data_IF_703266977668
#
_entry.id   IF_703266977668
#
_cell.length_a   1.000
_cell.length_b   1.000
_cell.length_c   1.000
_cell.angle_alpha   90.00
_cell.angle_beta   90.00
_cell.angle_gamma   90.00
#
_symmetry.space_group_name_H-M   'P 1'
#
loop_
_entity.id
_entity.type
_entity.pdbx_description
1 polymer ?
#
# COMPACT_ATOMS: atom_id res chain seq x y z
N UNK A 1 -13.43 30.78 10.66
CA UNK A 1 -13.91 30.45 9.58
C UNK A 1 -13.40 30.42 8.48
N UNK A 2 -12.57 31.21 7.71
CA UNK A 2 -11.06 31.29 6.76
C UNK A 2 -10.53 30.18 6.37
N UNK A 3 -10.11 29.66 7.97
CA UNK A 3 -9.10 28.43 8.31
C UNK A 3 -9.64 27.33 7.67
N UNK A 4 -10.89 27.15 8.39
CA UNK A 4 -11.51 25.71 8.29
C UNK A 4 -12.00 25.16 6.60
N UNK A 5 -12.76 26.19 6.02
CA UNK A 5 -12.82 26.08 4.53
C UNK A 5 -11.37 26.05 3.83
N UNK A 6 -10.40 26.59 3.99
CA UNK A 6 -9.18 26.57 3.16
C UNK A 6 -8.94 24.67 3.79
N UNK A 7 -8.59 24.27 4.74
CA UNK A 7 -8.51 23.27 5.09
C UNK A 7 -9.28 22.47 4.41
N UNK A 8 -10.49 22.20 4.82
CA UNK A 8 -11.57 21.08 3.85
C UNK A 8 -11.34 21.56 2.46
N UNK A 9 -10.79 22.36 1.91
CA UNK A 9 -10.41 22.28 0.73
C UNK A 9 -9.29 21.54 -0.06
N UNK A 10 -8.65 22.02 1.03
CA UNK A 10 -7.06 21.25 0.56
C UNK A 10 -7.20 19.73 1.27
N UNK A 11 -8.31 19.38 1.66
CA UNK A 11 -8.69 17.55 2.18
C UNK A 11 -9.26 17.04 1.02
N UNK A 12 -10.01 17.92 0.47
CA UNK A 12 -11.00 17.64 -0.75
C UNK A 12 -10.34 17.72 -2.28
N UNK A 13 -9.06 18.65 -2.30
CA UNK A 13 -8.11 18.60 -2.97
C UNK A 13 -6.79 17.60 -3.49
N UNK A 14 -6.56 16.85 -2.14
CA UNK A 14 -5.74 15.81 -1.99
C UNK A 14 -6.40 14.46 -2.73
N UNK A 15 -7.89 14.59 -2.08
CA UNK A 15 -8.69 13.47 -2.30
C UNK A 15 -9.08 13.16 -4.05
N UNK A 16 -9.23 14.34 -4.62
CA UNK A 16 -9.67 14.25 -6.09
C UNK A 16 -8.25 13.55 -6.98
N UNK A 17 -7.13 14.49 -5.87
CA UNK A 17 -5.51 14.10 -6.86
C UNK A 17 -5.51 12.82 -6.51
N UNK A 18 -5.49 11.62 -5.57
CA UNK A 18 -5.13 10.97 -5.27
C UNK A 18 -6.26 9.79 -6.22
N UNK A 19 -7.28 9.88 -6.42
CA UNK A 19 -8.57 9.45 -7.41
C UNK A 19 -8.41 9.14 -8.62
N UNK A 20 -7.76 11.06 -9.41
CA UNK A 20 -7.18 10.57 -10.45
C UNK A 20 -6.10 9.99 -11.12
N UNK A 21 -5.00 10.37 -9.91
CA UNK A 21 -3.95 9.82 -9.82
C UNK A 21 -3.95 8.27 -10.29
N UNK A 22 -4.40 8.14 -9.06
CA UNK A 22 -4.10 6.23 -8.87
C UNK A 22 -4.86 5.15 -8.55
N UNK A 23 -5.50 5.45 -7.60
CA UNK A 23 -7.31 5.24 -7.05
C UNK A 23 -7.96 6.24 -6.12
N UNK A 24 -9.17 6.06 -5.80
CA UNK A 24 -9.95 6.91 -4.49
C UNK A 24 -9.40 6.15 -3.59
N UNK A 25 -9.81 6.44 -2.29
CA UNK A 25 -9.48 5.66 -1.19
C UNK A 25 -10.82 4.85 -0.97
N UNK A 26 -10.23 3.39 -0.85
CA UNK A 26 -11.10 2.09 -0.53
C UNK A 26 -10.46 1.32 0.15
N UNK A 27 -10.52 1.06 1.62
CA UNK A 27 -10.30 0.67 2.65
C UNK A 27 -10.02 -0.99 2.28
N UNK A 28 -9.06 -1.93 2.02
CA UNK A 28 -8.78 -2.98 2.22
C UNK A 28 -9.96 -4.00 3.08
N UNK A 29 -10.49 -4.69 2.82
CA UNK A 29 -11.75 -5.13 4.07
C UNK A 29 -11.41 -6.30 4.90
N UNK A 30 -11.65 -6.34 6.01
CA UNK A 30 -11.19 -7.29 6.85
C UNK A 30 -11.01 -8.84 6.59
N UNK A 31 -12.15 -9.41 6.07
CA UNK A 31 -11.93 -10.48 5.27
C UNK A 31 -10.92 -10.80 3.91
N UNK A 32 -10.29 -9.39 3.26
CA UNK A 32 -9.59 -9.80 2.57
C UNK A 32 -8.34 -9.71 3.00
N UNK A 33 -8.12 -8.69 4.29
CA UNK A 33 -6.98 -8.52 4.70
C UNK A 33 -6.44 -9.80 5.63
N UNK A 34 -7.57 -10.44 6.13
CA UNK A 34 -7.11 -11.76 6.95
C UNK A 34 -6.64 -13.02 5.75
N UNK A 35 -7.49 -12.42 4.25
CA UNK A 35 -6.75 -13.45 3.40
C UNK A 35 -4.98 -13.51 3.05
N UNK A 36 -4.51 -12.23 2.93
CA UNK A 36 -3.67 -11.61 2.33
C UNK A 36 -2.87 -12.34 3.43
N UNK A 37 -2.89 -11.87 4.82
CA UNK A 37 -1.88 -12.15 5.89
C UNK A 37 -1.83 -13.69 6.37
N UNK A 38 -2.69 -14.53 6.01
CA UNK A 38 -2.60 -16.13 6.07
C UNK A 38 -1.71 -16.31 5.17
N UNK A 39 -1.41 -15.98 3.92
CA UNK A 39 -0.43 -15.91 2.63
C UNK A 39 0.90 -15.74 3.52
N UNK A 40 1.29 -14.37 4.05
CA UNK A 40 2.64 -13.86 3.95
C UNK A 40 3.34 -14.88 5.25
N UNK A 41 4.64 -15.12 4.99
CA UNK A 41 5.64 -15.88 5.28
C UNK A 41 6.77 -14.70 5.94
N UNK A 42 6.73 -13.83 7.30
CA UNK A 42 7.36 -12.54 7.42
C UNK A 42 8.68 -12.91 8.25
N UNK A 43 9.82 -12.54 8.34
CA UNK A 43 10.81 -13.02 9.15
C UNK A 43 11.19 -11.50 10.10
N UNK A 44 11.37 -11.36 11.40
CA UNK A 44 11.85 -10.44 12.08
C UNK A 44 12.84 -9.24 11.28
N UNK A 45 12.45 -7.90 11.31
CA UNK A 45 13.83 -7.16 10.53
C UNK A 45 13.31 -7.17 9.18
N UNK A 46 12.43 -7.92 8.20
CA UNK A 46 11.67 -7.25 7.00
C UNK A 46 11.09 -6.35 7.24
N UNK A 47 10.84 -5.83 5.64
CA UNK A 47 10.27 -4.38 5.57
C UNK A 47 9.10 -4.77 4.74
N UNK A 48 8.15 -3.69 4.63
CA UNK A 48 6.66 -4.13 4.32
C UNK A 48 6.84 -2.81 3.80
N UNK A 49 6.12 -2.39 2.31
CA UNK A 49 5.76 -1.29 2.14
C UNK A 49 4.32 -1.13 1.52
N UNK A 50 3.58 -0.49 1.67
CA UNK A 50 2.02 -0.14 0.77
C UNK A 50 2.16 1.11 -0.14
N UNK A 51 2.20 0.70 -1.85
CA UNK A 51 2.21 1.47 -1.88
C UNK A 51 0.46 2.25 -2.43
N UNK A 52 -0.33 3.62 -1.56
CA UNK A 52 -1.03 3.90 -1.51
C UNK A 52 -2.15 3.73 -0.73
N UNK A 53 -1.42 3.21 0.98
CA UNK A 53 -1.71 3.25 2.09
C UNK A 53 -3.05 2.81 2.75
N UNK A 54 -3.85 4.75 2.04
CA UNK A 54 -4.88 4.98 2.67
C UNK A 54 -5.36 5.22 4.15
N UNK A 55 -5.72 4.33 4.75
CA UNK A 55 -5.63 4.71 6.59
C UNK A 55 -4.80 3.56 6.95
N UNK A 56 -3.69 3.20 6.36
CA UNK A 56 -3.17 2.04 6.88
C UNK A 56 -3.32 0.79 7.14
N UNK A 57 -4.90 0.36 6.89
CA UNK A 57 -5.35 -0.73 7.65
C UNK A 57 -4.67 -1.98 7.29
N UNK A 58 -3.74 -2.23 5.99
CA UNK A 58 -3.35 -3.30 5.70
C UNK A 58 -1.53 -3.05 6.67
N UNK A 59 -1.46 -2.41 6.79
CA UNK A 59 -0.06 -2.10 7.69
C UNK A 59 0.08 -2.56 8.76
N UNK A 60 -1.48 -1.66 9.67
CA UNK A 60 -1.95 -2.28 10.95
C UNK A 60 -1.99 -3.65 11.12
N UNK A 61 -2.51 -3.94 10.06
CA UNK A 61 -3.13 -5.78 10.52
C UNK A 61 -1.72 -6.63 9.86
N UNK A 62 -0.30 -6.32 9.15
CA UNK A 62 0.69 -6.68 9.07
C UNK A 62 1.69 -6.68 10.79
N UNK A 63 1.30 -5.53 10.73
CA UNK A 63 2.27 -5.01 12.09
C UNK A 63 1.88 -5.74 13.56
N UNK A 64 0.48 -5.63 13.65
CA UNK A 64 0.29 -6.31 14.71
C UNK A 64 0.44 -8.69 14.41
N UNK A 65 0.26 -8.89 13.27
CA UNK A 65 0.57 -10.29 13.20
C UNK A 65 1.98 -10.48 13.75
N UNK A 66 3.05 -9.26 13.02
CA UNK A 66 4.50 -9.63 13.14
C UNK A 66 5.07 -8.36 13.12
N UNK A 67 5.27 -8.54 14.85
CA UNK A 67 5.66 -7.00 15.51
C UNK A 67 6.90 -6.42 14.94
N UNK A 68 7.97 -7.54 14.50
CA UNK A 68 9.03 -7.14 14.42
C UNK A 68 9.34 -6.99 13.33
N UNK A 69 8.30 -6.75 12.04
CA UNK A 69 8.36 -6.08 10.47
C UNK A 69 8.25 -4.47 10.60
N UNK A 70 9.06 -3.93 9.68
CA UNK A 70 9.33 -2.57 9.58
C UNK A 70 8.19 -2.43 8.79
N UNK A 71 6.96 -1.85 8.67
CA UNK A 71 5.79 -1.04 7.80
C UNK A 71 5.79 0.19 7.52
N UNK A 72 6.05 0.41 6.18
CA UNK A 72 5.99 1.33 5.44
C UNK A 72 4.99 2.18 4.87
N UNK A 73 4.09 3.10 4.81
CA UNK A 73 3.06 3.70 3.78
C UNK A 73 3.42 4.57 3.23
N UNK A 74 2.72 5.01 1.98
CA UNK A 74 2.59 6.16 1.31
C UNK A 74 1.60 6.77 0.47
N UNK A 75 0.96 7.68 1.02
CA UNK A 75 -0.34 7.94 -0.25
C UNK A 75 -0.27 9.99 0.09
N UNK A 76 -0.95 10.09 -0.84
CA UNK A 76 -1.63 11.53 -0.88
C UNK A 76 -2.29 11.73 -0.49
N UNK A 77 -3.72 10.98 0.16
CA UNK A 77 -4.92 11.70 0.22
C UNK A 77 -4.76 11.80 1.56
N UNK A 78 -5.15 13.47 2.28
CA UNK A 78 -4.62 13.64 3.42
C UNK A 78 -6.07 13.08 4.54
N UNK A 79 -7.08 13.09 4.01
CA UNK A 79 -8.09 12.45 4.86
C UNK A 79 -7.84 10.86 5.28
N UNK A 80 -7.75 9.58 5.05
CA UNK A 80 -7.59 8.56 5.18
C UNK A 80 -5.88 8.59 5.79
N UNK A 81 -5.04 9.46 5.67
CA UNK A 81 -3.43 9.45 6.02
C UNK A 81 -4.00 10.32 7.87
N UNK A 82 -4.49 10.98 8.24
CA UNK A 82 -5.41 11.66 9.39
C UNK A 82 -5.79 10.62 10.21
N UNK A 83 -6.37 9.67 9.52
CA UNK A 83 -7.27 8.51 10.59
C UNK A 83 -6.35 7.43 10.73
N UNK A 84 -5.23 7.47 9.73
CA UNK A 84 -4.00 6.27 9.85
C UNK A 84 -2.94 7.13 11.17
N UNK A 85 -2.75 8.13 11.18
CA UNK A 85 -1.50 9.09 12.26
C UNK A 85 -2.43 8.96 13.34
N UNK A 86 -3.79 9.43 13.83
CA UNK A 86 -4.57 9.03 14.42
C UNK A 86 -4.72 7.67 15.15
N UNK A 87 -4.63 5.87 13.98
CA UNK A 87 -4.58 5.36 15.01
C UNK A 87 -3.25 5.34 15.48
N UNK A 88 -2.21 5.48 14.85
CA UNK A 88 -1.11 5.43 15.29
C UNK A 88 -0.52 6.00 16.64
N UNK A 89 -1.10 7.29 16.81
CA UNK A 89 -0.96 7.93 17.64
C UNK A 89 -1.57 7.37 18.88
N UNK A 90 -2.73 6.76 19.04
CA UNK A 90 -4.03 6.47 19.75
C UNK A 90 -3.12 4.72 20.42
N UNK A 91 -2.28 3.82 19.69
CA UNK A 91 -1.63 2.59 19.83
C UNK A 91 -0.48 2.69 19.81
N UNK A 92 0.34 3.90 20.13
CA UNK A 92 1.84 4.13 19.77
C UNK A 92 2.47 2.75 20.07
N UNK A 93 2.24 2.18 21.29
CA UNK A 93 3.04 1.13 21.52
C UNK A 93 2.47 0.00 20.90
N UNK A 94 1.94 -0.48 19.96
CA UNK A 94 1.65 -1.13 19.45
C UNK A 94 2.01 -1.45 18.10
N UNK A 95 2.14 -0.27 17.52
CA UNK A 95 2.55 0.01 15.99
C UNK A 95 3.81 1.04 16.12
N UNK A 96 4.78 1.03 16.48
CA UNK A 96 6.01 1.31 16.88
C UNK A 96 6.69 1.54 15.42
N UNK A 97 6.82 0.44 15.02
CA UNK A 97 7.07 -0.31 13.59
C UNK A 97 6.03 0.19 12.53
N UNK A 98 5.40 0.97 12.66
CA UNK A 98 4.38 1.35 11.36
C UNK A 98 4.84 2.73 11.29
N UNK A 99 5.30 3.19 9.89
CA UNK A 99 5.65 4.55 9.29
C UNK A 99 4.26 5.23 8.18
N UNK A 100 3.47 5.58 8.62
CA UNK A 100 2.30 6.27 7.47
C UNK A 100 3.31 7.89 7.11
N UNK A 101 3.46 7.94 6.11
CA UNK A 101 4.29 8.96 5.02
C UNK A 101 2.92 9.52 4.09
N UNK A 102 3.58 10.92 4.30
CA UNK A 102 2.26 11.76 3.02
C UNK A 102 3.50 11.48 1.94
N UNK A 103 3.12 11.04 0.66
CA UNK A 103 3.95 11.29 -0.33
C UNK A 103 3.19 10.28 -1.83
N UNK A 104 3.87 10.80 -2.96
CA UNK A 104 3.28 9.89 -4.16
C UNK A 104 4.41 8.62 -4.15
N UNK A 105 3.12 7.85 -4.52
CA UNK A 105 3.58 6.32 -4.24
C UNK A 105 4.50 6.28 -5.90
N UNK A 106 4.39 7.16 -7.07
CA UNK A 106 4.94 6.83 -7.52
C UNK A 106 6.45 7.27 -7.99
N UNK A 107 6.96 8.05 -6.79
CA UNK A 107 8.75 8.30 -6.72
C UNK A 107 9.22 7.85 -5.59
N UNK A 108 8.26 6.61 -4.99
CA UNK A 108 9.28 5.62 -3.36
C UNK A 108 10.31 5.37 -4.24
N UNK A 109 10.93 4.84 -3.40
CA UNK A 109 12.25 3.76 -3.50
C UNK A 109 11.86 2.73 -2.53
N UNK A 110 11.61 1.21 -3.15
CA UNK A 110 11.49 0.01 -2.78
C UNK A 110 12.64 -0.83 -2.42
N UNK A 111 13.82 -0.25 -2.66
CA UNK A 111 14.87 -1.14 -3.01
C UNK A 111 15.24 -2.01 -1.65
N UNK A 112 15.43 -1.82 -0.78
CA UNK A 112 14.52 -2.43 0.17
C UNK A 112 13.44 -2.90 0.68
N UNK A 113 12.65 -2.65 0.61
CA UNK A 113 11.27 -3.61 0.76
C UNK A 113 11.16 -5.65 0.70
N UNK A 114 10.91 -6.02 1.42
CA UNK A 114 10.99 -7.58 1.31
C UNK A 114 9.35 -7.70 0.57
N UNK A 115 8.42 -7.25 0.96
CA UNK A 115 7.14 -6.98 0.35
C UNK A 115 6.70 -5.82 -0.12
N UNK A 116 5.84 -5.39 -1.19
CA UNK A 116 5.17 -4.58 -1.72
C UNK A 116 3.93 -4.67 -1.63
N UNK A 117 2.74 -4.38 -1.37
CA UNK A 117 1.24 -4.31 -1.69
C UNK A 117 1.42 -2.63 -2.48
N UNK A 118 0.23 -3.32 -3.55
CA UNK A 118 -0.30 -2.52 -4.25
C UNK A 118 -2.09 -2.95 -4.26
N UNK A 119 -2.78 -2.05 -4.17
CA UNK A 119 -4.18 -2.07 -4.16
C UNK A 119 -4.58 -0.83 -4.85
N UNK A 120 -4.82 -0.93 -5.94
CA UNK A 120 -4.85 0.33 -6.78
C UNK A 120 -5.56 0.21 -8.24
N UNK A 121 -6.29 1.55 -9.05
CA UNK A 121 -6.70 0.83 -10.19
C UNK A 121 -6.08 0.59 -11.21
N UNK A 122 -6.27 -0.38 -12.44
CA UNK A 122 -5.73 -0.77 -13.22
C UNK A 122 -4.80 0.46 -14.18
N UNK A 123 -5.79 1.86 -14.16
CA UNK A 123 -5.60 2.76 -15.10
C UNK A 123 -3.93 3.25 -15.25
N UNK A 124 -3.67 3.05 -13.62
CA UNK A 124 -2.38 3.58 -13.01
C UNK A 124 -0.90 2.67 -13.59
N UNK A 125 -1.36 1.51 -13.69
CA UNK A 125 -0.15 0.38 -13.55
C UNK A 125 1.00 0.75 -14.91
N UNK A 126 0.61 1.43 -16.03
CA UNK A 126 1.06 1.41 -16.64
C UNK A 126 2.49 2.74 -16.50
N UNK A 127 1.98 3.57 -15.83
CA UNK A 127 2.72 4.82 -14.94
C UNK A 127 3.39 3.90 -13.59
N UNK A 128 3.28 3.45 -12.96
CA UNK A 128 3.38 2.34 -12.03
C UNK A 128 4.70 1.71 -12.31
N UNK A 129 4.65 0.86 -13.59
CA UNK A 129 5.61 0.41 -13.81
C UNK A 129 7.04 1.03 -14.72
N UNK A 130 6.79 1.85 -14.95
CA UNK A 130 7.37 2.74 -15.31
C UNK A 130 8.77 3.74 -14.33
N UNK A 131 7.77 4.46 -13.59
CA UNK A 131 8.32 5.25 -12.46
C UNK A 131 8.84 4.32 -11.39
N UNK A 132 8.49 2.95 -11.22
CA UNK A 132 9.24 2.17 -10.13
C UNK A 132 10.53 1.32 -10.37
N UNK A 133 10.61 1.75 -11.90
CA UNK A 133 11.95 0.97 -13.13
C UNK A 133 12.88 0.90 -12.28
N UNK A 134 13.62 -0.09 -11.46
CA UNK A 134 15.11 -0.46 -10.78
C UNK A 134 14.96 0.62 -9.50
N UNK A 135 13.80 0.88 -8.75
CA UNK A 135 13.16 1.11 -7.42
C UNK A 135 12.60 -0.22 -6.56
N UNK A 136 12.90 -1.06 -7.06
CA UNK A 136 11.85 -2.17 -6.55
C UNK A 136 12.91 -3.47 -5.77
N UNK A 137 13.25 -4.14 -4.72
CA UNK A 137 13.74 -4.74 -4.54
C UNK A 137 13.61 -5.97 -5.78
N UNK A 138 15.16 -6.67 -6.37
CA UNK A 138 14.45 -7.92 -7.22
C UNK A 138 13.92 -8.96 -6.56
N UNK A 139 14.32 -9.37 -5.56
CA UNK A 139 13.88 -10.57 -4.77
C UNK A 139 12.39 -9.85 -3.72
N UNK A 140 11.90 -8.73 -3.89
CA UNK A 140 10.84 -8.52 -3.03
C UNK A 140 9.60 -9.13 -3.73
N UNK A 141 8.63 -9.63 -2.73
CA UNK A 141 7.99 -9.86 -3.29
C UNK A 141 6.39 -9.15 -3.77
N UNK A 142 6.19 -8.74 -4.79
CA UNK A 142 4.74 -7.74 -5.51
C UNK A 142 3.69 -8.52 -5.49
N UNK A 143 2.86 -7.86 -4.17
CA UNK A 143 1.44 -8.26 -4.13
C UNK A 143 0.51 -7.24 -4.54
N UNK A 144 -0.50 -7.58 -5.33
CA UNK A 144 -1.13 -6.66 -6.35
C UNK A 144 -2.97 -7.39 -5.92
N UNK A 145 -3.24 -6.55 -5.42
CA UNK A 145 -4.91 -6.81 -5.62
C UNK A 145 -5.73 -6.47 -6.50
N UNK A 146 -6.92 -6.91 -6.79
CA UNK A 146 -8.31 -7.14 -7.71
C UNK A 146 -7.48 -7.36 -9.17
N UNK A 147 -7.18 -6.30 -9.33
CA UNK A 147 -6.48 -6.69 -11.13
C UNK A 147 -4.77 -6.98 -11.61
N UNK A 148 -4.67 -7.71 -12.33
CA UNK A 148 -3.28 -8.16 -13.15
C UNK A 148 -2.69 -6.72 -13.11
N UNK A 149 -1.12 -6.87 -13.36
CA UNK A 149 -0.46 -5.89 -14.29
C UNK A 149 -0.24 -6.24 -15.54
N UNK A 150 -0.75 -5.02 -16.03
CA UNK A 150 -0.43 -5.63 -17.80
C UNK A 150 0.43 -7.04 -18.43
N UNK A 151 0.48 -7.09 -19.85
CA UNK A 151 1.55 -7.62 -20.32
C UNK A 151 2.36 -8.91 -18.85
N UNK A 152 2.05 -9.05 -17.93
CA UNK A 152 3.35 -9.80 -16.55
C UNK A 152 2.50 -10.78 -16.60
N UNK A 153 2.86 -12.27 -16.47
CA UNK A 153 2.50 -13.42 -15.59
C UNK A 153 3.00 -13.37 -14.45
N UNK A 154 1.52 -13.46 -13.51
CA UNK A 154 1.85 -13.45 -12.61
C UNK A 154 2.68 -14.95 -12.08
N UNK A 155 3.52 -15.13 -10.55
CA UNK A 155 4.10 -16.42 -10.26
C UNK A 155 2.85 -17.20 -9.71
N UNK A 156 2.05 -16.69 -8.85
CA UNK A 156 0.92 -17.17 -8.06
C UNK A 156 -0.29 -16.17 -8.40
N UNK A 157 -1.87 -16.88 -8.05
CA UNK A 157 -2.67 -15.67 -8.45
C UNK A 157 -3.32 -16.83 -7.23
N UNK A 158 -3.90 -16.03 -5.90
CA UNK A 158 -4.58 -16.28 -4.95
C UNK A 158 -5.95 -15.71 -5.55
N UNK A 159 -7.05 -17.18 -5.50
CA UNK A 159 -8.61 -16.74 -5.42
C UNK A 159 -9.17 -17.63 -4.12
N UNK A 160 -10.19 -16.82 -3.54
CA UNK A 160 -11.32 -17.14 -2.93
C UNK A 160 -12.45 -16.79 -3.00
N UNK A 161 -13.51 -17.76 -2.67
CA UNK A 161 -14.62 -16.99 -2.78
C UNK A 161 -15.45 -15.68 -2.29
N UNK A 162 -16.04 -15.10 -2.70
CA UNK A 162 -16.36 -13.48 -2.06
C UNK A 162 -15.19 -12.49 -1.53
N UNK A 163 -13.71 -12.84 -2.24
CA UNK A 163 -12.86 -12.25 -1.54
C UNK A 163 -12.49 -11.86 -3.34
N UNK A 164 -11.27 -10.49 -3.52
CA UNK A 164 -10.92 -9.99 -4.83
C UNK A 164 -9.82 -11.01 -5.07
N UNK A 165 -9.33 -10.86 -6.08
CA UNK A 165 -8.18 -12.08 -6.55
C UNK A 165 -7.08 -11.17 -6.09
N UNK A 166 -5.94 -11.73 -6.05
CA UNK A 166 -4.81 -11.58 -5.36
C UNK A 166 -3.48 -12.12 -6.48
N UNK A 167 -2.77 -11.40 -7.14
CA UNK A 167 -1.64 -11.56 -8.10
C UNK A 167 -0.32 -11.32 -7.48
N UNK A 168 0.54 -12.06 -7.33
CA UNK A 168 1.31 -12.30 -6.70
C UNK A 168 2.82 -12.21 -7.63
N UNK A 169 3.86 -10.99 -7.56
CA UNK A 169 4.83 -11.14 -8.97
C UNK A 169 6.01 -10.99 -7.59
N UNK A 170 7.22 -11.15 -8.57
CA UNK A 170 8.52 -10.73 -8.29
C UNK A 170 9.07 -9.09 -8.26
N UNK A 171 9.87 -8.52 -7.95
CA UNK A 171 10.39 -7.17 -8.20
C UNK A 171 11.45 -7.08 -9.05
N UNK A 172 10.95 -8.14 -9.94
CA UNK A 172 12.23 -8.50 -11.27
C UNK A 172 11.40 -7.69 -12.41
N UNK A 173 10.13 -7.98 -12.04
CA UNK A 173 9.34 -7.00 -13.29
C UNK A 173 9.98 -5.63 -13.14
N UNK A 174 10.10 -5.07 -12.44
CA UNK A 174 10.48 -3.66 -12.17
C UNK A 174 11.76 -3.20 -12.54
N UNK A 175 12.15 -4.15 -13.70
CA UNK A 175 14.25 -4.01 -14.34
C UNK A 175 14.02 -3.71 -15.73
N UNK A 176 12.86 -4.15 -16.15
CA UNK A 176 12.55 -4.11 -17.58
C UNK A 176 12.64 -3.20 -18.11
#
# INVERSE_FOLDING_TARGET
MIVLWIFLLVVLLSAALAGLSAAPWLPTLPSQRKHLLDQLKLQPGQTVVDLGCGDGSMLFAVARRFPEVICTGYDISLLPLFIAWGRKLLFFKTYKNVHIRFGDLFKQDCQNANIVFIFLLSKCYPKLLTSLKGKVAPNAQVIVEAWPLPNLEPQETLKAEGLLPVYIYTGTIFRA
#
